data_IF_172089413492
#
_entry.id   IF_172089413492
#
_cell.length_a   1.000
_cell.length_b   1.000
_cell.length_c   1.000
_cell.angle_alpha   90.00
_cell.angle_beta   90.00
_cell.angle_gamma   90.00
#
_symmetry.space_group_name_H-M   'P 1'
#
loop_
_entity.id
_entity.type
_entity.pdbx_description
1 polymer ?
#
# COMPACT_ATOMS: atom_id res chain seq x y z
N UNK A 1 -39.54 -13.75 -7.48
CA UNK A 1 -40.46 -14.52 -7.56
C UNK A 1 -40.23 -16.11 -6.58
N UNK A 2 -41.39 -16.15 -5.85
CA UNK A 2 -41.20 -17.39 -4.88
C UNK A 2 -41.27 -18.49 -5.32
N UNK A 3 -42.04 -18.49 -6.32
CA UNK A 3 -43.54 -19.73 -6.55
C UNK A 3 -43.66 -20.99 -6.59
N UNK A 4 -42.12 -21.63 -5.82
CA UNK A 4 -41.79 -23.03 -5.79
C UNK A 4 -41.69 -23.79 -4.30
N UNK A 5 -41.08 -22.40 -3.56
CA UNK A 5 -41.03 -22.72 -1.71
C UNK A 5 -42.05 -22.99 -0.69
N UNK A 6 -42.05 -23.26 -0.08
CA UNK A 6 -43.14 -23.76 0.75
C UNK A 6 -43.43 -22.13 1.82
N UNK A 7 -44.32 -21.79 1.85
CA UNK A 7 -44.72 -20.29 2.46
C UNK A 7 -43.61 -20.34 3.93
N UNK A 8 -43.45 -20.86 4.36
CA UNK A 8 -42.47 -20.74 5.68
C UNK A 8 -41.06 -20.51 5.18
N UNK A 9 -40.25 -20.81 4.07
CA UNK A 9 -39.39 -20.25 3.47
C UNK A 9 -39.54 -19.18 2.98
N UNK A 10 -40.27 -19.04 1.93
CA UNK A 10 -41.13 -17.59 1.56
C UNK A 10 -40.42 -16.44 2.82
N UNK A 11 -41.15 -16.87 4.01
CA UNK A 11 -41.41 -15.51 4.93
C UNK A 11 -39.67 -15.63 5.37
N UNK A 12 -39.15 -16.38 5.75
CA UNK A 12 -37.89 -16.14 6.24
C UNK A 12 -36.99 -15.62 5.37
N UNK A 13 -37.15 -16.42 3.94
CA UNK A 13 -36.41 -15.25 2.70
C UNK A 13 -36.49 -13.54 3.13
N UNK A 14 -38.20 -13.06 3.16
CA UNK A 14 -38.16 -11.58 3.43
C UNK A 14 -37.78 -11.06 4.92
N UNK A 15 -37.52 -11.83 5.47
CA UNK A 15 -37.13 -11.03 6.92
C UNK A 15 -35.31 -11.30 6.35
N UNK A 16 -34.69 -11.88 5.82
CA UNK A 16 -33.34 -11.98 6.04
C UNK A 16 -33.40 -10.42 4.88
N UNK A 17 -33.97 -10.94 3.68
CA UNK A 17 -33.78 -9.52 3.58
C UNK A 17 -33.65 -8.16 3.62
N UNK A 18 -35.26 -8.31 4.48
CA UNK A 18 -35.09 -6.91 5.55
C UNK A 18 -34.36 -6.12 6.35
N UNK A 19 -33.65 -7.82 6.89
CA UNK A 19 -32.22 -7.80 8.11
C UNK A 19 -30.75 -7.01 7.10
N UNK A 20 -31.20 -7.44 6.04
CA UNK A 20 -29.76 -7.20 4.64
C UNK A 20 -30.06 -5.56 4.58
N UNK A 21 -31.01 -5.26 4.20
CA UNK A 21 -31.28 -4.02 3.62
C UNK A 21 -31.13 -3.00 5.13
N UNK A 22 -31.59 -3.96 6.01
CA UNK A 22 -31.30 -2.30 6.96
C UNK A 22 -30.07 -2.49 7.40
N UNK A 23 -29.41 -3.23 7.39
CA UNK A 23 -27.75 -3.42 7.54
C UNK A 23 -27.15 -2.50 6.84
N UNK A 24 -27.38 -2.60 5.79
CA UNK A 24 -26.39 -2.25 4.33
C UNK A 24 -26.74 -0.69 4.87
N UNK A 25 -28.29 -0.14 5.00
CA UNK A 25 -28.50 1.46 5.38
C UNK A 25 -27.93 1.60 6.07
N UNK A 26 -27.78 0.90 7.78
CA UNK A 26 -27.15 1.47 8.99
C UNK A 26 -25.62 1.42 8.93
N UNK A 27 -24.79 0.37 7.65
CA UNK A 27 -23.41 0.40 7.88
C UNK A 27 -22.79 1.71 6.29
N UNK A 28 -23.70 2.25 5.60
CA UNK A 28 -23.74 3.47 4.70
C UNK A 28 -23.73 4.32 5.58
N UNK A 29 -24.98 4.34 6.48
CA UNK A 29 -25.03 6.22 7.26
C UNK A 29 -23.49 6.31 8.16
N UNK A 30 -23.18 5.09 8.86
CA UNK A 30 -22.40 5.46 9.53
C UNK A 30 -20.73 5.35 9.34
N UNK A 31 -20.42 4.87 7.99
CA UNK A 31 -19.18 5.18 7.43
C UNK A 31 -19.32 6.25 6.68
N UNK A 32 -21.05 7.09 6.16
CA UNK A 32 -20.48 8.53 5.87
C UNK A 32 -20.35 9.22 6.65
N UNK A 33 -21.10 9.42 8.25
CA UNK A 33 -20.62 9.84 9.15
C UNK A 33 -19.48 10.17 9.72
N UNK A 34 -19.08 8.90 9.98
CA UNK A 34 -17.45 8.64 10.38
C UNK A 34 -16.17 9.26 9.14
N UNK A 35 -16.82 8.95 8.00
CA UNK A 35 -15.94 10.20 7.27
C UNK A 35 -15.55 11.77 7.40
N UNK A 36 -16.98 12.12 7.30
CA UNK A 36 -17.56 13.12 7.63
C UNK A 36 -16.90 13.89 8.67
N UNK A 37 -16.58 13.31 9.96
CA UNK A 37 -15.64 12.99 11.49
C UNK A 37 -14.66 12.81 11.33
N UNK A 38 -14.24 12.39 10.19
CA UNK A 38 -12.56 11.78 10.63
C UNK A 38 -12.37 10.62 11.37
N UNK A 39 -13.32 10.14 11.71
CA UNK A 39 -13.05 9.11 12.84
C UNK A 39 -13.05 7.39 11.88
N UNK A 40 -11.82 7.60 11.47
CA UNK A 40 -11.37 6.46 10.64
C UNK A 40 -11.18 5.10 12.07
N UNK A 41 -11.35 4.69 12.94
CA UNK A 41 -11.05 3.71 13.82
C UNK A 41 -12.58 2.82 13.51
N UNK A 42 -13.88 3.77 13.59
CA UNK A 42 -15.04 3.27 13.37
C UNK A 42 -15.03 3.18 11.98
N UNK A 43 -14.21 3.71 10.95
CA UNK A 43 -14.44 2.92 9.46
C UNK A 43 -13.63 1.61 9.58
N UNK A 44 -12.71 1.56 10.06
CA UNK A 44 -11.84 0.47 10.22
C UNK A 44 -12.91 -0.80 11.25
N UNK A 45 -13.30 -0.44 12.07
CA UNK A 45 -14.51 -0.98 12.73
C UNK A 45 -15.48 -2.06 12.00
N UNK A 46 -15.95 -1.25 10.70
CA UNK A 46 -17.28 -1.04 10.03
C UNK A 46 -16.65 -2.11 8.88
N UNK A 47 -15.36 -2.16 8.71
CA UNK A 47 -14.82 -2.67 7.36
C UNK A 47 -14.61 -4.26 8.08
N UNK A 48 -14.16 -4.69 9.27
CA UNK A 48 -14.03 -6.18 9.68
C UNK A 48 -15.58 -6.43 10.07
N UNK A 49 -16.61 -5.73 10.78
CA UNK A 49 -17.58 -6.32 10.44
C UNK A 49 -18.46 -6.65 8.88
N UNK A 50 -17.93 -6.08 7.65
CA UNK A 50 -18.72 -6.25 7.00
C UNK A 50 -17.82 -7.69 6.04
N UNK A 51 -16.49 -7.51 6.43
CA UNK A 51 -15.96 -8.86 6.01
C UNK A 51 -16.22 -10.40 6.59
N UNK A 52 -16.64 -10.18 8.25
CA UNK A 52 -17.18 -11.17 8.72
C UNK A 52 -18.80 -11.34 8.08
N UNK A 53 -19.29 -10.48 7.72
CA UNK A 53 -20.86 -10.63 7.22
C UNK A 53 -20.76 -11.13 5.52
N UNK A 54 -19.59 -10.74 4.79
CA UNK A 54 -19.46 -11.20 3.61
C UNK A 54 -18.90 -12.85 3.73
N UNK A 55 -18.09 -13.42 4.68
CA UNK A 55 -18.48 -14.67 4.96
C UNK A 55 -19.22 -15.63 5.34
N UNK A 56 -19.70 -14.87 6.15
CA UNK A 56 -21.62 -15.50 6.26
C UNK A 56 -22.27 -15.76 5.13
N UNK A 57 -22.59 -14.70 4.10
CA UNK A 57 -23.44 -14.79 3.00
C UNK A 57 -22.48 -15.47 2.21
N UNK A 58 -20.99 -15.71 2.27
CA UNK A 58 -20.37 -17.20 1.01
C UNK A 58 -21.08 -17.99 1.14
N UNK A 59 -21.47 -18.15 2.25
CA UNK A 59 -21.89 -19.79 2.85
C UNK A 59 -23.37 -20.08 2.00
N UNK A 60 -24.32 -19.15 1.67
CA UNK A 60 -25.96 -18.83 1.85
C UNK A 60 -25.68 -19.92 0.48
N UNK A 61 -26.58 -20.78 0.14
CA UNK A 61 -26.77 -21.97 -0.99
C UNK A 61 -27.11 -20.96 -2.15
N UNK A 62 -26.97 -21.57 -3.66
CA UNK A 62 -27.19 -20.83 -4.74
C UNK A 62 -28.39 -21.02 -5.62
N UNK A 63 -29.38 -21.14 -4.65
CA UNK A 63 -30.95 -20.99 -4.85
C UNK A 63 -31.66 -19.58 -4.28
N UNK A 64 -31.27 -18.47 -4.48
CA UNK A 64 -31.66 -17.11 -3.33
C UNK A 64 -32.68 -16.27 -4.29
N UNK A 65 -33.08 -15.73 -3.83
CA UNK A 65 -34.21 -14.70 -4.57
C UNK A 65 -33.36 -13.84 -5.48
N UNK A 66 -33.89 -12.92 -6.40
CA UNK A 66 -33.19 -12.26 -6.51
C UNK A 66 -33.41 -10.81 -5.80
N UNK A 67 -34.01 -10.73 -5.10
CA UNK A 67 -33.72 -9.25 -4.52
C UNK A 67 -33.07 -9.40 -3.25
N UNK A 68 -32.36 -10.85 -2.49
CA UNK A 68 -31.97 -11.25 -1.83
C UNK A 68 -30.30 -10.77 -2.57
N UNK A 69 -30.05 -11.15 -4.25
CA UNK A 69 -28.93 -11.26 -4.67
C UNK A 69 -28.86 -9.79 -4.74
N UNK A 70 -29.36 -8.54 -5.12
CA UNK A 70 -29.62 -7.47 -5.37
C UNK A 70 -29.24 -6.93 -4.08
N UNK A 71 -29.54 -6.74 -2.67
CA UNK A 71 -29.18 -6.33 -1.79
C UNK A 71 -27.74 -6.72 -1.26
N UNK A 72 -27.42 -8.01 -1.37
CA UNK A 72 -25.67 -8.71 -1.56
C UNK A 72 -25.08 -7.80 -2.37
N UNK A 73 -25.40 -7.53 -3.59
CA UNK A 73 -24.75 -6.74 -4.63
C UNK A 73 -24.31 -4.99 -4.41
N UNK A 74 -25.36 -4.70 -3.37
CA UNK A 74 -25.09 -3.42 -3.03
C UNK A 74 -24.29 -3.45 -1.65
N UNK A 75 -24.23 -4.24 -1.05
CA UNK A 75 -23.65 -4.72 0.06
C UNK A 75 -22.18 -4.54 -0.01
N UNK A 76 -21.98 -5.54 -1.08
CA UNK A 76 -20.41 -5.99 -2.01
C UNK A 76 -20.01 -4.43 -2.42
N UNK A 77 -20.88 -3.97 -3.07
CA UNK A 77 -20.13 -2.54 -3.89
C UNK A 77 -19.72 -1.85 -2.74
N UNK A 78 -20.81 -1.34 -1.81
CA UNK A 78 -20.35 -0.88 -0.40
C UNK A 78 -19.19 -0.52 0.03
N UNK A 79 -19.17 -1.91 0.44
CA UNK A 79 -18.00 -2.86 1.06
C UNK A 79 -16.59 -2.38 0.27
N UNK A 80 -16.62 -2.60 -0.89
CA UNK A 80 -15.40 -2.08 -2.10
C UNK A 80 -14.80 -0.98 -1.44
N UNK A 81 -16.39 0.62 -1.72
CA UNK A 81 -15.82 1.26 -1.05
C UNK A 81 -15.46 1.96 -0.22
N UNK A 82 -15.75 1.57 1.50
CA UNK A 82 -15.02 1.25 2.39
C UNK A 82 -13.72 1.02 2.32
N UNK A 83 -13.18 -0.09 1.34
CA UNK A 83 -11.95 -0.93 1.85
C UNK A 83 -11.13 0.17 0.95
N UNK A 84 -11.51 0.74 -0.16
CA UNK A 84 -11.19 2.39 -0.94
C UNK A 84 -10.95 3.57 -0.12
N UNK A 85 -11.67 3.47 0.61
CA UNK A 85 -11.55 4.69 0.96
C UNK A 85 -10.43 4.99 2.27
N UNK A 86 -10.17 3.33 2.95
CA UNK A 86 -9.45 3.25 3.99
C UNK A 86 -8.12 3.37 3.41
N UNK A 87 -7.94 2.82 2.07
CA UNK A 87 -6.79 2.84 1.79
C UNK A 87 -6.21 4.25 1.06
N UNK A 88 -6.81 5.01 0.80
CA UNK A 88 -6.88 6.55 0.10
C UNK A 88 -6.16 6.88 1.45
N UNK A 89 -6.85 6.43 2.92
CA UNK A 89 -6.05 6.98 3.55
C UNK A 89 -4.93 6.90 4.24
N UNK A 90 -4.69 5.73 3.79
CA UNK A 90 -3.52 4.81 4.60
C UNK A 90 -2.09 5.98 3.55
N UNK A 91 -2.86 5.85 2.58
CA UNK A 91 -1.65 6.63 1.52
C UNK A 91 -1.70 7.84 1.49
N UNK A 92 -2.56 8.89 2.14
CA UNK A 92 -2.73 9.64 2.94
C UNK A 92 -1.51 10.13 3.40
N UNK A 93 -1.93 9.19 4.83
CA UNK A 93 -0.94 9.27 6.06
C UNK A 93 0.58 9.34 5.45
N UNK A 94 0.76 7.89 4.96
CA UNK A 94 2.13 7.94 4.71
C UNK A 94 2.63 8.91 3.76
N UNK A 95 2.25 9.67 2.75
CA UNK A 95 2.67 10.62 2.18
C UNK A 95 2.63 11.63 3.17
N UNK A 96 1.87 12.37 3.89
CA UNK A 96 2.39 13.48 5.09
C UNK A 96 3.50 13.23 5.85
N UNK A 97 3.75 11.38 6.48
CA UNK A 97 4.65 11.14 7.03
C UNK A 97 6.34 11.34 5.85
N UNK A 98 5.98 11.12 4.65
CA UNK A 98 7.26 11.34 4.14
C UNK A 98 7.08 12.86 3.70
N UNK A 99 6.50 13.70 3.83
CA UNK A 99 6.41 15.00 3.53
C UNK A 99 7.33 16.21 4.99
N UNK A 100 6.69 15.18 6.32
CA UNK A 100 6.95 15.58 7.10
C UNK A 100 8.82 16.05 7.63
N UNK A 101 9.25 14.43 7.09
CA UNK A 101 10.61 13.81 6.89
C UNK A 101 11.38 15.16 6.54
N UNK A 102 11.20 15.49 4.91
CA UNK A 102 11.12 16.09 3.77
C UNK A 102 11.28 17.62 4.75
N UNK A 103 10.67 17.79 5.40
CA UNK A 103 10.59 19.46 6.16
C UNK A 103 11.43 19.23 7.05
N UNK A 104 12.11 18.28 7.82
CA UNK A 104 13.16 18.96 8.88
C UNK A 104 14.34 18.70 8.11
N UNK A 105 15.28 20.00 9.11
CA UNK A 105 16.20 20.60 8.89
C UNK A 105 16.89 19.75 8.54
N UNK A 106 18.32 20.24 7.50
CA UNK A 106 19.50 19.04 6.98
C UNK A 106 18.78 17.85 5.98
N UNK A 107 16.84 17.68 5.86
CA UNK A 107 17.26 16.16 5.42
C UNK A 107 17.32 16.79 3.71
N UNK A 108 17.15 17.54 3.38
CA UNK A 108 16.98 18.26 1.95
C UNK A 108 18.76 18.06 1.36
N UNK A 109 19.79 18.60 2.19
CA UNK A 109 21.09 18.70 2.57
C UNK A 109 22.02 17.35 2.51
N UNK A 110 21.04 16.46 3.23
CA UNK A 110 21.95 15.19 3.58
C UNK A 110 21.15 14.09 1.67
N UNK A 111 19.87 14.89 1.82
CA UNK A 111 19.55 13.70 0.02
C UNK A 111 20.65 14.32 -0.75
N UNK A 112 20.40 15.36 -1.07
CA UNK A 112 21.63 15.92 -1.98
C UNK A 112 23.06 15.57 -1.95
N UNK A 113 23.81 15.89 -1.05
CA UNK A 113 25.06 14.71 -0.64
C UNK A 113 24.97 13.56 -1.04
N UNK A 114 23.89 12.62 -1.04
CA UNK A 114 23.88 11.29 -0.96
C UNK A 114 23.69 11.43 -2.78
N UNK A 115 22.85 12.13 -2.87
CA UNK A 115 22.52 12.08 -4.78
C UNK A 115 23.89 12.20 -5.32
N UNK A 116 24.60 13.75 -5.20
CA UNK A 116 25.91 13.53 -5.57
C UNK A 116 27.54 12.57 -4.85
N UNK A 117 26.88 11.80 -4.25
CA UNK A 117 28.07 11.22 -3.71
C UNK A 117 27.84 9.74 -3.22
N UNK A 118 27.28 9.09 -4.07
CA UNK A 118 26.57 7.32 -3.76
C UNK A 118 27.86 6.44 -3.35
N UNK A 119 27.50 5.90 -2.44
CA UNK A 119 28.10 4.91 -1.26
C UNK A 119 28.74 5.63 -0.12
N UNK A 120 28.63 7.11 0.05
CA UNK A 120 29.06 7.82 1.06
C UNK A 120 29.00 7.24 2.57
N UNK A 121 30.10 7.70 3.42
CA UNK A 121 29.59 6.81 4.61
C UNK A 121 29.19 8.06 5.79
N UNK A 122 28.57 7.87 7.14
CA UNK A 122 28.39 8.44 7.61
C UNK A 122 28.89 9.19 8.11
N UNK A 123 30.26 9.44 8.29
CA UNK A 123 31.35 10.52 9.06
C UNK A 123 31.22 11.43 7.96
N UNK A 124 31.32 11.33 6.87
CA UNK A 124 31.86 12.58 5.41
C UNK A 124 30.37 12.68 5.01
N UNK A 125 29.65 12.34 5.33
CA UNK A 125 28.10 13.03 5.28
C UNK A 125 27.78 13.90 6.55
N UNK A 126 28.28 13.69 7.74
CA UNK A 126 28.28 14.40 8.84
C UNK A 126 28.70 15.54 8.70
N UNK A 127 30.06 15.97 7.70
CA UNK A 127 31.13 16.77 7.86
C UNK A 127 30.46 17.61 6.74
N UNK A 128 30.17 16.93 5.86
CA UNK A 128 29.59 17.75 4.48
C UNK A 128 28.40 18.36 4.57
N UNK A 129 27.15 18.08 5.44
CA UNK A 129 26.39 18.30 5.69
C UNK A 129 25.92 19.33 7.13
N UNK A 130 27.60 19.33 7.77
CA UNK A 130 27.70 19.79 8.65
C UNK A 130 26.91 19.76 9.98
N UNK A 131 26.81 18.90 10.45
CA UNK A 131 25.60 17.84 11.37
C UNK A 131 26.46 16.97 12.50
N UNK A 132 25.74 16.72 13.82
CA UNK A 132 26.60 16.07 14.32
C UNK A 132 25.94 14.55 13.90
N UNK A 133 27.31 13.69 14.01
CA UNK A 133 26.76 12.08 13.75
C UNK A 133 25.81 11.30 13.87
N UNK A 134 25.08 11.68 15.61
CA UNK A 134 23.78 11.20 16.36
C UNK A 134 22.78 11.81 15.77
N UNK A 135 22.39 13.06 15.45
CA UNK A 135 21.81 13.54 14.55
C UNK A 135 21.58 13.31 13.28
N UNK A 136 22.50 13.22 12.70
CA UNK A 136 22.33 12.23 11.10
C UNK A 136 21.84 11.12 11.19
N UNK A 137 22.83 10.14 11.98
CA UNK A 137 22.02 8.49 12.18
C UNK A 137 20.15 8.69 12.92
N UNK A 138 19.83 9.55 13.23
CA UNK A 138 18.01 9.58 13.39
C UNK A 138 17.71 10.18 11.88
N UNK A 139 18.07 10.98 11.77
CA UNK A 139 17.71 12.03 10.41
C UNK A 139 17.99 10.49 9.31
N UNK A 140 18.33 9.95 9.27
CA UNK A 140 19.28 8.34 8.06
C UNK A 140 18.10 7.35 8.51
N UNK A 141 17.86 6.99 9.75
CA UNK A 141 16.83 6.22 10.33
C UNK A 141 15.19 6.52 9.32
N UNK A 142 15.02 7.84 9.50
CA UNK A 142 13.86 8.04 9.09
C UNK A 142 14.03 8.19 7.93
N UNK A 143 14.67 8.66 6.93
CA UNK A 143 14.79 8.08 5.44
C UNK A 143 15.23 6.86 4.82
N UNK A 144 15.54 6.06 5.68
CA UNK A 144 15.19 4.51 5.54
C UNK A 144 14.11 4.07 6.09
N UNK A 145 13.45 4.40 6.85
CA UNK A 145 11.79 4.03 6.99
C UNK A 145 11.03 4.64 5.87
N UNK A 146 11.37 5.76 5.36
CA UNK A 146 10.52 6.25 4.65
C UNK A 146 11.02 5.65 3.13
N UNK A 147 11.92 4.75 2.84
CA UNK A 147 12.11 4.00 1.79
C UNK A 147 12.99 5.32 0.60
N UNK A 148 13.19 6.37 0.99
CA UNK A 148 14.58 6.69 0.45
C UNK A 148 15.80 7.20 0.54
N UNK A 149 16.55 5.74 1.60
CA UNK A 149 17.73 5.78 1.16
C UNK A 149 18.11 3.98 1.49
N UNK A 150 18.91 3.68 1.03
CA UNK A 150 19.56 1.97 1.36
C UNK A 150 20.67 2.40 2.81
N UNK A 151 20.96 1.26 3.30
CA UNK A 151 22.28 0.84 3.70
C UNK A 151 23.23 0.04 3.23
N UNK A 152 23.96 -0.19 3.09
CA UNK A 152 25.39 -1.24 2.73
C UNK A 152 26.24 -1.33 3.81
N UNK A 153 26.28 -2.77 4.04
CA UNK A 153 28.10 -3.22 4.83
C UNK A 153 27.28 -3.06 6.43
N UNK A 154 28.59 -3.03 7.22
CA UNK A 154 28.12 -3.08 8.74
C UNK A 154 29.27 -2.45 9.75
N UNK A 155 29.16 -1.98 10.90
CA UNK A 155 30.26 -1.17 11.62
C UNK A 155 30.60 -0.09 10.86
N UNK A 156 32.26 -0.01 10.59
CA UNK A 156 32.60 0.72 9.79
C UNK A 156 32.80 1.07 8.52
N UNK A 157 32.29 0.41 8.03
CA UNK A 157 32.14 0.32 6.24
C UNK A 157 30.69 0.37 5.83
N UNK A 158 30.01 0.89 6.54
CA UNK A 158 28.67 1.25 6.34
C UNK A 158 28.78 2.41 5.29
N UNK A 159 27.73 2.13 4.25
CA UNK A 159 27.84 3.02 3.02
C UNK A 159 26.05 3.32 3.12
N UNK A 160 25.67 4.60 2.69
CA UNK A 160 24.55 5.27 2.67
C UNK A 160 24.38 5.20 0.68
N UNK A 161 23.12 5.15 0.22
CA UNK A 161 22.28 4.90 -1.20
C UNK A 161 20.91 5.59 -1.24
N UNK A 162 21.31 6.48 -1.75
CA UNK A 162 19.19 7.02 -2.75
C UNK A 162 18.85 5.75 -3.02
N UNK A 163 18.12 5.45 -3.02
CA UNK A 163 16.46 4.26 -3.27
C UNK A 163 16.68 5.30 -4.71
N UNK A 164 15.44 4.48 -5.50
CA UNK A 164 14.67 4.72 -6.62
C UNK A 164 13.80 5.83 -6.28
N UNK A 165 13.20 6.34 -5.50
CA UNK A 165 12.15 7.21 -5.08
C UNK A 165 13.25 8.24 -4.13
N UNK A 166 14.20 8.21 -3.55
CA UNK A 166 15.23 9.07 -3.36
C UNK A 166 15.83 9.85 -4.32
N UNK A 167 15.69 9.26 -5.43
CA UNK A 167 16.67 9.31 -6.72
C UNK A 167 15.57 10.49 -7.54
N UNK A 168 14.58 10.13 -7.32
CA UNK A 168 13.34 10.79 -8.02
C UNK A 168 13.29 11.90 -7.24
N UNK A 169 12.94 11.88 -5.95
CA UNK A 169 12.69 12.98 -5.29
C UNK A 169 13.59 14.11 -5.54
N UNK A 170 14.83 14.08 -5.29
CA UNK A 170 16.53 14.66 -5.59
C UNK A 170 16.18 15.29 -6.77
N UNK A 171 15.73 14.22 -7.89
CA UNK A 171 15.42 15.23 -9.45
C UNK A 171 14.61 16.07 -9.86
N UNK A 172 13.40 16.03 -8.92
CA UNK A 172 12.08 16.63 -9.22
C UNK A 172 12.17 18.12 -8.78
N UNK A 173 12.70 17.59 -7.23
CA UNK A 173 11.78 18.59 -5.88
C UNK A 173 13.33 19.01 -5.49
N UNK A 174 14.34 18.93 -5.38
CA UNK A 174 15.62 19.56 -4.59
C UNK A 174 16.84 20.19 -5.79
N UNK A 175 16.33 19.98 -6.79
CA UNK A 175 17.33 20.44 -7.96
C UNK A 175 18.57 20.04 -8.14
N UNK A 176 19.21 19.06 -7.62
CA UNK A 176 20.79 18.83 -7.69
C UNK A 176 21.24 18.64 -9.23
N UNK A 177 22.44 19.26 -9.51
CA UNK A 177 22.80 19.27 -10.92
C UNK A 177 22.81 17.39 -10.89
N UNK A 178 22.88 17.49 -12.48
CA UNK A 178 23.09 15.94 -12.88
C UNK A 178 24.33 15.52 -13.37
N UNK A 179 24.63 15.11 -12.00
CA UNK A 179 26.26 14.03 -12.19
C UNK A 179 25.79 12.88 -13.26
N UNK A 180 26.21 13.04 -14.19
CA UNK A 180 25.78 12.17 -15.58
C UNK A 180 26.54 10.82 -15.10
N UNK A 181 27.48 10.38 -13.82
CA UNK A 181 28.08 9.43 -13.35
C UNK A 181 27.24 8.64 -12.31
N UNK A 182 26.25 9.07 -12.48
CA UNK A 182 25.54 7.74 -11.34
C UNK A 182 25.12 6.25 -12.49
N UNK A 183 25.95 5.03 -11.79
CA UNK A 183 26.52 3.99 -12.18
C UNK A 183 25.36 3.21 -11.92
N UNK A 184 24.56 3.22 -13.66
CA UNK A 184 24.22 2.16 -14.06
C UNK A 184 24.62 0.74 -13.91
N UNK A 185 25.59 0.56 -13.19
CA UNK A 185 26.45 -0.43 -13.58
C UNK A 185 26.31 -1.52 -12.29
N UNK A 186 25.20 -1.53 -11.20
CA UNK A 186 24.80 -1.98 -9.90
C UNK A 186 23.76 -3.08 -10.00
N UNK A 187 22.83 -2.96 -11.46
CA UNK A 187 21.58 -3.64 -11.73
C UNK A 187 22.20 -4.73 -12.55
N UNK A 188 23.14 -4.80 -13.48
CA UNK A 188 23.27 -5.30 -14.33
C UNK A 188 24.00 -6.89 -14.29
N UNK A 189 25.31 -6.21 -12.60
CA UNK A 189 25.96 -7.45 -12.43
C UNK A 189 24.92 -8.27 -11.70
N UNK A 190 23.59 -7.76 -10.75
CA UNK A 190 22.82 -8.41 -10.05
C UNK A 190 21.70 -9.37 -11.15
N UNK A 191 21.45 -8.59 -12.23
CA UNK A 191 21.01 -9.78 -13.12
C UNK A 191 21.65 -10.42 -13.63
N UNK A 192 22.85 -10.83 -14.11
CA UNK A 192 23.62 -11.35 -14.64
C UNK A 192 23.77 -13.06 -13.69
N UNK A 193 24.13 -12.52 -12.15
CA UNK A 193 24.42 -13.65 -11.15
C UNK A 193 23.45 -14.48 -11.07
N UNK A 194 21.58 -14.29 -11.17
CA UNK A 194 20.55 -14.97 -11.20
C UNK A 194 19.65 -15.06 -12.44
N UNK A 195 20.62 -14.85 -13.68
CA UNK A 195 20.00 -15.80 -14.60
C UNK A 195 20.58 -16.91 -14.95
N UNK A 196 21.12 -17.63 -14.24
CA UNK A 196 21.10 -19.36 -13.86
C UNK A 196 20.20 -19.73 -13.75
N UNK A 197 18.96 -19.26 -13.71
CA UNK A 197 17.62 -19.83 -13.65
C UNK A 197 16.56 -19.72 -14.77
N UNK A 198 16.70 -18.70 -15.55
CA UNK A 198 15.80 -18.07 -16.30
C UNK A 198 16.11 -19.03 -17.91
N UNK A 199 16.80 -19.61 -17.89
CA UNK A 199 16.68 -20.60 -18.95
C UNK A 199 15.82 -21.71 -19.60
N UNK A 200 15.33 -22.34 -18.35
CA UNK A 200 14.87 -23.04 -18.05
C UNK A 200 13.23 -23.16 -18.47
N UNK A 201 12.67 -22.12 -18.67
CA UNK A 201 11.25 -21.90 -18.48
C UNK A 201 10.87 -21.77 -20.25
N UNK A 202 12.02 -21.82 -21.34
CA UNK A 202 11.47 -21.53 -22.68
C UNK A 202 10.98 -22.79 -23.55
N UNK A 203 11.17 -24.20 -22.43
CA UNK A 203 11.01 -25.35 -23.39
C UNK A 203 9.99 -25.86 -23.23
N UNK A 204 8.84 -25.37 -22.45
CA UNK A 204 7.05 -25.81 -22.04
C UNK A 204 6.25 -24.89 -23.30
N UNK A 205 6.27 -25.29 -24.10
CA UNK A 205 4.80 -25.38 -25.09
C UNK A 205 3.92 -25.75 -24.92
N UNK A 206 3.12 -24.36 -24.53
CA UNK A 206 2.03 -24.35 -24.16
C UNK A 206 0.94 -25.33 -25.42
N UNK A 207 0.68 -26.68 -25.20
CA UNK A 207 -0.77 -27.68 -25.81
C UNK A 207 -1.80 -26.98 -25.35
N UNK A 208 -2.80 -26.21 -26.23
CA UNK A 208 -4.08 -25.86 -25.94
C UNK A 208 -4.78 -26.84 -26.22
N UNK A 209 -5.65 -28.06 -25.91
CA UNK A 209 -6.60 -28.12 -26.42
C UNK A 209 -7.75 -27.48 -26.40
N UNK A 210 -8.62 -27.62 -27.63
CA UNK A 210 -9.70 -27.13 -28.24
C UNK A 210 -10.90 -28.48 -27.43
N UNK A 211 -11.68 -27.66 -26.90
CA UNK A 211 -13.21 -27.99 -27.22
C UNK A 211 -14.05 -26.98 -27.54
#
# INVERSE_FOLDING_TARGET
>A
MLNGLSEKSQEEIKTYIAVVKSRNQTYIRSTVQAVEEQDYATVDQIVKECKRAQKQIAHLQKNMDEMLYYELGIFNGFYEIVESLKEIKEKKEEHRKKEDILGRKHVKNILAYLYENPYARQGQTAEAVGIKPNQLSELLNYLMDADYVNRYGKNKSTQYVLTREGQQLCRDKIKVRKNETILEYSYEAELKENDYGYEKWKDREYYIPTI
#
